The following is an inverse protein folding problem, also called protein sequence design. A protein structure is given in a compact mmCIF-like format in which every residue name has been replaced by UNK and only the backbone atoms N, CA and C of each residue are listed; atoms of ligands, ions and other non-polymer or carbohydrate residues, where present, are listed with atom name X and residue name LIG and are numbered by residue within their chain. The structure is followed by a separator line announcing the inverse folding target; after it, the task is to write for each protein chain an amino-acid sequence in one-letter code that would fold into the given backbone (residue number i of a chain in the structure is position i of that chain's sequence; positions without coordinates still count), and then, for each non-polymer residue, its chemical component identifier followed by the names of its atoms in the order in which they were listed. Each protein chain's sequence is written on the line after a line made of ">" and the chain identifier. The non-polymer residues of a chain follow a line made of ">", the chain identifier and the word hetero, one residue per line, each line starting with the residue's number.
data_IF_447939039009
#
_entry.id   IF_447939039009
#
_cell.length_a   1.000
_cell.length_b   1.000
_cell.length_c   1.000
_cell.angle_alpha   90.00
_cell.angle_beta   90.00
_cell.angle_gamma   90.00
#
_symmetry.space_group_name_H-M   'P 1'
#
loop_
_entity.id
_entity.type
_entity.pdbx_description
1 polymer ?
#
# COMPACT_ATOMS: atom_id res chain seq x y z
N UNK A 1 18.04 -13.14 -20.34
CA UNK A 1 17.40 -12.03 -20.55
C UNK A 1 16.61 -11.59 -19.82
N UNK A 2 16.60 -10.43 -18.86
CA UNK A 2 15.05 -10.45 -18.21
C UNK A 2 14.90 -8.49 -18.04
N UNK A 3 14.23 -8.47 -19.13
CA UNK A 3 14.00 -6.75 -19.23
C UNK A 3 14.09 -5.99 -17.90
N UNK A 4 14.50 -5.31 -17.43
CA UNK A 4 14.24 -4.28 -16.78
C UNK A 4 13.11 -3.65 -16.15
N UNK A 5 12.08 -4.28 -15.30
CA UNK A 5 10.51 -3.80 -14.79
C UNK A 5 11.18 -2.50 -14.50
N UNK A 6 11.61 -1.09 -14.67
CA UNK A 6 11.38 0.20 -14.12
C UNK A 6 10.20 0.88 -14.63
N UNK A 7 9.27 0.71 -13.42
CA UNK A 7 8.06 1.28 -13.22
C UNK A 7 8.30 2.76 -13.05
N UNK A 8 7.41 3.56 -14.01
CA UNK A 8 7.52 4.99 -13.70
C UNK A 8 6.91 5.57 -12.51
N UNK A 9 7.71 6.39 -11.81
CA UNK A 9 7.28 6.96 -10.15
C UNK A 9 6.39 7.72 -9.79
N UNK A 10 5.12 7.24 -10.46
CA UNK A 10 3.88 8.00 -10.01
C UNK A 10 3.19 6.81 -9.52
N UNK A 11 3.00 7.25 -7.98
CA UNK A 11 1.58 6.76 -7.01
C UNK A 11 0.48 6.49 -7.65
N UNK A 12 -0.30 4.95 -7.85
CA UNK A 12 -1.38 5.43 -7.67
C UNK A 12 -2.11 4.85 -6.94
N UNK A 13 -2.12 4.81 -5.62
CA UNK A 13 -2.71 4.67 -4.49
C UNK A 13 -3.96 5.64 -4.56
N UNK A 14 -3.85 6.71 -5.15
CA UNK A 14 -5.20 7.44 -5.30
C UNK A 14 -6.27 7.59 -6.24
N UNK A 15 -5.78 6.44 -7.26
CA UNK A 15 -6.75 5.99 -8.30
C UNK A 15 -8.15 4.92 -7.55
N UNK A 16 -7.50 4.09 -7.22
CA UNK A 16 -8.51 2.61 -6.47
C UNK A 16 -9.42 3.02 -5.53
N UNK A 17 -8.88 4.01 -4.65
CA UNK A 17 -10.03 4.87 -4.14
C UNK A 17 -11.28 5.95 -4.77
N UNK A 18 -10.91 6.45 -5.95
CA UNK A 18 -11.63 7.31 -6.40
C UNK A 18 -12.52 6.05 -7.96
N UNK A 19 -12.53 4.78 -7.88
CA UNK A 19 -12.14 3.67 -9.20
C UNK A 19 -13.18 2.55 -8.49
N UNK A 20 -13.64 2.99 -7.59
CA UNK A 20 -15.46 1.87 -6.73
C UNK A 20 -16.44 2.29 -7.72
N UNK A 21 -16.26 2.94 -8.86
CA UNK A 21 -17.08 2.70 -9.87
C UNK A 21 -16.36 2.75 -11.50
N UNK A 22 -16.52 1.47 -12.34
CA UNK A 22 -16.47 1.00 -13.00
C UNK A 22 -14.88 0.59 -13.53
N UNK A 23 -14.54 -0.33 -12.86
CA UNK A 23 -13.40 -1.45 -13.76
C UNK A 23 -14.04 -1.77 -15.31
N UNK A 24 -13.04 -1.50 -15.79
CA UNK A 24 -12.92 -1.69 -17.38
C UNK A 24 -11.54 -1.96 -17.97
N UNK A 25 -11.61 -3.75 -17.67
CA UNK A 25 -10.63 -4.09 -18.25
C UNK A 25 -11.34 -4.75 -19.47
N UNK A 26 -10.88 -4.70 -21.05
CA UNK A 26 -11.27 -5.22 -21.71
C UNK A 26 -10.73 -6.25 -21.85
N UNK A 27 -11.21 -7.76 -21.67
CA UNK A 27 -11.93 -8.80 -22.65
C UNK A 27 -12.62 -10.39 -21.59
N UNK A 28 -13.24 -9.50 -20.61
CA UNK A 28 -13.82 -10.19 -19.71
C UNK A 28 -15.41 -9.45 -19.36
N UNK A 29 -15.42 -8.05 -19.93
CA UNK A 29 -16.33 -7.54 -19.22
C UNK A 29 -17.47 -6.98 -20.15
N UNK A 30 -18.23 -8.37 -21.26
CA UNK A 30 -19.18 -7.87 -22.20
C UNK A 30 -20.17 -8.12 -21.40
N UNK A 31 -20.11 -8.75 -20.15
CA UNK A 31 -21.47 -9.25 -19.16
C UNK A 31 -22.41 -8.30 -18.07
N UNK A 32 -20.93 -7.60 -17.96
CA UNK A 32 -21.03 -6.63 -16.08
C UNK A 32 -21.66 -5.22 -16.73
N UNK A 33 -23.45 -5.61 -16.76
CA UNK A 33 -23.86 -3.86 -16.68
C UNK A 33 -23.85 -3.29 -15.64
N UNK A 34 -23.63 -2.20 -15.83
CA UNK A 34 -23.64 -1.29 -14.53
C UNK A 34 -24.56 -1.79 -13.55
N UNK A 35 -24.48 -1.99 -12.09
CA UNK A 35 -25.94 -1.90 -11.00
C UNK A 35 -26.68 -1.15 -10.99
N UNK A 36 -28.08 -1.28 -10.70
CA UNK A 36 -29.25 -0.26 -10.86
C UNK A 36 -28.33 0.34 -9.81
N UNK A 37 -27.91 0.53 -8.39
CA UNK A 37 -27.45 1.37 -7.72
C UNK A 37 -25.91 1.92 -8.40
N UNK A 38 -25.50 1.94 -9.09
CA UNK A 38 -24.04 2.36 -10.06
C UNK A 38 -25.03 3.51 -10.52
N UNK A 39 -25.55 3.05 -11.62
CA UNK A 39 -26.50 3.58 -12.20
C UNK A 39 -27.34 4.93 -11.61
N UNK A 40 -28.15 4.33 -10.84
CA UNK A 40 -28.43 5.35 -10.23
C UNK A 40 -27.80 6.48 -9.10
N UNK A 41 -26.59 6.08 -8.62
CA UNK A 41 -25.13 6.76 -8.30
C UNK A 41 -25.04 8.22 -9.40
N UNK A 42 -24.50 7.33 -10.64
CA UNK A 42 -24.23 8.19 -12.02
C UNK A 42 -25.57 9.57 -12.27
N UNK A 43 -26.84 9.23 -12.12
CA UNK A 43 -27.84 9.61 -12.34
C UNK A 43 -27.96 11.09 -11.35
N UNK A 44 -27.77 11.04 -10.27
CA UNK A 44 -27.69 11.88 -9.06
C UNK A 44 -26.11 12.92 -8.99
N UNK A 45 -25.63 12.25 -10.12
CA UNK A 45 -24.16 13.03 -9.99
C UNK A 45 -24.33 14.54 -10.62
N UNK A 46 -23.80 15.65 -10.06
CA UNK A 46 -23.76 17.11 -10.26
C UNK A 46 -22.93 17.20 -11.74
N UNK A 47 -23.09 18.39 -12.28
CA UNK A 47 -22.08 18.36 -13.87
C UNK A 47 -21.06 18.13 -13.70
N UNK A 48 -20.43 18.69 -12.56
CA UNK A 48 -19.18 18.87 -12.02
C UNK A 48 -18.40 17.60 -11.52
N UNK A 49 -19.24 16.44 -10.97
CA UNK A 49 -18.96 15.33 -10.47
C UNK A 49 -18.74 14.55 -11.48
N UNK A 50 -19.58 14.41 -12.83
CA UNK A 50 -20.06 14.08 -13.92
C UNK A 50 -19.02 14.47 -15.07
N UNK A 51 -18.12 15.33 -15.09
CA UNK A 51 -17.23 15.62 -15.48
C UNK A 51 -15.66 15.37 -15.17
N UNK A 52 -16.09 15.51 -13.49
CA UNK A 52 -14.50 14.65 -12.80
C UNK A 52 -13.89 13.24 -13.34
N UNK A 53 -15.85 12.76 -13.22
CA UNK A 53 -15.78 11.02 -13.41
C UNK A 53 -15.30 10.97 -14.95
N UNK A 54 -15.84 11.88 -16.12
CA UNK A 54 -15.09 11.23 -17.66
C UNK A 54 -14.13 11.91 -17.46
N UNK A 55 -12.99 12.58 -16.94
CA UNK A 55 -11.98 12.70 -17.10
C UNK A 55 -11.13 11.82 -16.23
N UNK A 56 -11.85 10.95 -15.16
CA UNK A 56 -10.92 9.77 -15.02
C UNK A 56 -11.00 8.83 -16.20
N UNK A 57 -11.68 8.75 -16.56
CA UNK A 57 -11.91 7.50 -17.11
C UNK A 57 -11.69 7.57 -18.80
N UNK A 58 -11.24 8.82 -19.21
CA UNK A 58 -10.64 9.29 -20.22
C UNK A 58 -8.80 8.94 -19.68
N UNK A 59 -8.77 9.39 -18.41
CA UNK A 59 -7.25 8.93 -18.50
C UNK A 59 -6.96 7.26 -18.11
N UNK A 60 -8.40 6.69 -17.75
CA UNK A 60 -8.00 5.09 -17.85
C UNK A 60 -7.40 4.43 -19.50
N UNK A 61 -8.65 4.86 -19.90
CA UNK A 61 -8.78 4.77 -21.58
C UNK A 61 -7.20 4.65 -22.30
N UNK A 62 -6.53 6.08 -22.01
CA UNK A 62 -5.26 6.63 -22.26
C UNK A 62 -4.00 5.41 -21.22
N UNK A 63 -4.37 4.73 -19.95
CA UNK A 63 -3.37 4.15 -19.44
C UNK A 63 -2.82 2.72 -20.15
N UNK A 64 -1.38 3.05 -20.31
CA UNK A 64 -0.97 1.23 -20.73
C UNK A 64 -1.89 -0.19 -20.42
N UNK A 65 -1.77 -1.02 -20.85
CA UNK A 65 -2.46 -2.04 -20.52
C UNK A 65 -2.16 -2.98 -19.03
N UNK A 66 -1.05 -3.01 -19.01
CA UNK A 66 -0.22 -3.40 -17.87
C UNK A 66 -0.68 -2.50 -16.59
N UNK A 67 -0.83 -1.02 -17.03
CA UNK A 67 -0.93 -0.41 -15.65
C UNK A 67 -2.70 -0.57 -15.33
N UNK A 68 -3.26 -0.59 -16.35
CA UNK A 68 -4.83 -0.85 -16.46
C UNK A 68 -5.17 -1.99 -15.41
N UNK A 69 -4.70 -2.83 -15.78
CA UNK A 69 -4.41 -4.35 -14.91
C UNK A 69 -3.76 -4.56 -13.58
N UNK A 70 -3.32 -3.92 -13.30
CA UNK A 70 -3.01 -3.67 -12.14
C UNK A 70 -4.02 -2.81 -11.59
N UNK A 71 -4.76 -1.77 -11.45
CA UNK A 71 -5.47 -1.12 -11.24
C UNK A 71 -6.60 -1.44 -10.60
N UNK A 72 -7.25 -3.03 -11.87
CA UNK A 72 -8.02 -3.51 -11.68
C UNK A 72 -7.90 -4.89 -10.82
N UNK A 73 -6.67 -5.32 -10.59
CA UNK A 73 -6.62 -6.13 -9.48
C UNK A 73 -6.16 -5.27 -8.17
N UNK A 74 -6.01 -3.95 -8.07
CA UNK A 74 -6.53 -3.74 -7.00
C UNK A 74 -7.43 -3.33 -6.29
N UNK A 75 -8.63 -3.09 -7.41
CA UNK A 75 -9.80 -2.57 -7.42
C UNK A 75 -10.58 -3.95 -6.47
N UNK A 76 -10.20 -5.23 -7.54
CA UNK A 76 -10.95 -6.51 -6.99
C UNK A 76 -10.57 -6.82 -5.58
N UNK A 77 -9.29 -6.90 -5.40
CA UNK A 77 -8.72 -6.88 -3.88
C UNK A 77 -9.50 -5.92 -2.88
N UNK A 78 -9.92 -4.70 -3.48
CA UNK A 78 -10.69 -3.46 -2.18
C UNK A 78 -11.88 -3.93 -2.13
N UNK A 79 -12.75 -4.63 -3.25
CA UNK A 79 -14.23 -4.96 -3.17
C UNK A 79 -13.89 -6.15 -2.12
N UNK A 80 -13.65 -7.10 -2.04
CA UNK A 80 -12.79 -8.17 -1.17
C UNK A 80 -12.80 -7.57 0.21
N UNK A 81 -12.36 -6.29 0.49
CA UNK A 81 -12.22 -5.88 1.90
C UNK A 81 -13.55 -5.92 2.33
N UNK A 82 -13.62 -6.14 4.29
CA UNK A 82 -14.26 -5.47 4.62
C UNK A 82 -14.51 -4.09 4.98
N UNK A 83 -15.83 -3.60 5.27
CA UNK A 83 -15.75 -2.09 5.89
C UNK A 83 -13.90 -1.09 6.93
N UNK A 84 -14.54 -2.05 7.73
CA UNK A 84 -13.25 -1.66 8.55
C UNK A 84 -11.67 -1.64 7.68
N UNK A 85 -11.69 -3.22 7.07
CA UNK A 85 -10.52 -2.96 6.12
C UNK A 85 -10.40 -1.61 5.19
N UNK A 86 -11.08 -1.40 4.54
CA UNK A 86 -11.37 -0.30 3.86
C UNK A 86 -11.18 0.84 4.68
N UNK A 87 -11.79 1.36 5.25
CA UNK A 87 -11.59 1.96 6.14
C UNK A 87 -10.13 2.57 6.77
N UNK A 88 -9.18 1.58 7.14
CA UNK A 88 -7.82 1.25 7.21
C UNK A 88 -7.15 2.26 6.08
N UNK A 89 -7.39 1.27 4.95
CA UNK A 89 -6.72 1.68 4.10
C UNK A 89 -6.91 3.26 3.51
N UNK A 90 -8.53 3.82 3.57
CA UNK A 90 -8.49 5.06 3.59
C UNK A 90 -7.43 6.22 4.31
N UNK A 91 -7.41 5.57 5.79
CA UNK A 91 -6.90 6.57 6.79
C UNK A 91 -5.11 6.13 6.29
N UNK A 92 -4.49 5.23 6.08
CA UNK A 92 -3.39 5.27 5.34
C UNK A 92 -3.15 5.74 4.24
N UNK A 93 -3.69 5.79 3.37
CA UNK A 93 -3.85 6.68 2.41
C UNK A 93 -3.32 8.07 2.14
N UNK A 94 -4.46 8.48 3.31
CA UNK A 94 -4.65 10.02 3.94
C UNK A 94 -3.24 10.08 4.62
N UNK A 95 -2.56 9.53 5.64
CA UNK A 95 -1.30 9.65 6.03
C UNK A 95 -0.39 9.54 4.88
N UNK A 96 -0.59 8.78 4.47
CA UNK A 96 0.64 8.99 2.77
C UNK A 96 0.90 10.32 2.24
N UNK A 97 -0.55 10.98 1.89
CA UNK A 97 -0.90 12.11 0.99
C UNK A 97 -0.51 13.25 1.77
N UNK A 98 -0.70 13.22 3.15
CA UNK A 98 -0.47 14.03 4.13
C UNK A 98 1.51 14.32 4.24
N UNK A 99 1.82 13.34 4.28
CA UNK A 99 3.98 13.46 4.37
C UNK A 99 4.40 14.29 3.23
N UNK A 100 5.23 15.06 3.90
CA UNK A 100 6.30 15.78 2.63
C UNK A 100 6.98 14.81 2.29
N UNK A 101 7.11 15.35 0.65
CA UNK A 101 7.62 15.02 -0.74
C UNK A 101 9.03 14.05 0.02
N UNK A 102 10.03 14.44 0.66
CA UNK A 102 10.61 13.73 1.47
C UNK A 102 10.55 12.25 2.50
N UNK A 103 9.47 12.11 3.23
CA UNK A 103 8.61 10.90 3.72
C UNK A 103 7.85 10.39 2.52
N UNK A 104 7.92 10.84 1.84
CA UNK A 104 6.72 9.89 0.45
C UNK A 104 8.03 9.18 -0.12
N UNK A 105 9.08 9.69 -0.66
CA UNK A 105 10.09 9.13 -1.33
C UNK A 105 10.27 7.82 -0.59
N UNK A 106 10.94 8.52 0.90
CA UNK A 106 11.39 7.13 1.48
C UNK A 106 10.46 5.94 2.01
N UNK A 107 8.88 5.92 1.84
CA UNK A 107 8.04 4.87 1.94
C UNK A 107 8.15 4.59 0.98
N UNK A 108 8.07 4.94 -0.36
CA UNK A 108 8.42 4.20 -1.81
C UNK A 108 9.47 3.50 -1.86
N UNK A 109 10.61 3.99 -1.45
CA UNK A 109 11.91 3.33 -1.73
C UNK A 109 11.72 2.32 -0.61
N UNK A 110 11.56 2.62 0.34
CA UNK A 110 11.50 1.17 1.51
C UNK A 110 9.92 -0.32 0.52
N UNK A 111 9.27 0.09 0.09
CA UNK A 111 7.96 -0.72 -0.36
C UNK A 111 8.69 -1.38 -1.73
N UNK A 112 9.69 -0.23 -2.19
CA UNK A 112 10.38 -1.11 -3.46
C UNK A 112 11.30 -2.35 -3.02
N UNK A 113 11.77 -1.67 -1.76
CA UNK A 113 13.50 -2.58 -1.10
C UNK A 113 12.39 -4.12 -0.75
N UNK A 114 11.38 -3.57 -0.04
CA UNK A 114 10.08 -4.65 0.29
C UNK A 114 9.28 -5.76 -1.03
N UNK A 115 8.90 -5.11 -1.85
CA UNK A 115 8.75 -6.17 -3.12
C UNK A 115 9.87 -6.79 -3.82
N UNK A 116 11.12 -6.23 -3.46
CA UNK A 116 12.25 -7.44 -4.15
C UNK A 116 12.45 -8.17 -3.34
N UNK A 117 12.04 -8.37 -2.02
CA UNK A 117 12.58 -9.27 -1.21
C UNK A 117 12.21 -10.50 -1.76
N UNK A 118 12.62 -12.16 -1.69
CA UNK A 118 12.14 -12.77 -1.67
C UNK A 118 10.58 -13.41 -0.72
N UNK A 119 9.33 -14.04 -1.73
CA UNK A 119 8.40 -14.49 -1.28
C UNK A 119 8.36 -15.08 0.21
N UNK A 120 9.14 -15.82 0.26
CA UNK A 120 9.28 -16.50 1.97
C UNK A 120 9.63 -14.98 3.45
N UNK A 121 10.63 -14.15 3.20
CA UNK A 121 10.96 -13.30 3.68
C UNK A 121 9.93 -12.13 3.68
N UNK A 122 9.35 -12.23 2.46
CA UNK A 122 8.28 -10.33 2.46
C UNK A 122 6.80 -11.87 3.83
N UNK A 123 6.72 -13.03 3.68
CA UNK A 123 5.21 -13.70 4.20
C UNK A 123 6.16 -13.66 5.73
N UNK A 124 7.04 -13.59 6.27
CA UNK A 124 7.70 -13.45 7.12
C UNK A 124 7.84 -11.81 8.09
N UNK A 125 8.15 -11.33 7.56
CA UNK A 125 8.05 -9.91 7.57
C UNK A 125 6.25 -9.55 7.72
N UNK A 126 5.70 -10.19 7.13
CA UNK A 126 3.90 -9.61 6.86
C UNK A 126 3.48 -10.32 8.43
N UNK A 127 3.92 -11.53 8.78
CA UNK A 127 3.58 -12.40 10.06
C UNK A 127 4.28 -11.22 11.31
N UNK A 128 5.85 -10.62 11.03
CA UNK A 128 5.90 -9.95 12.27
C UNK A 128 5.23 -8.61 12.77
N UNK A 129 5.38 -8.05 11.16
CA UNK A 129 3.97 -6.70 11.31
C UNK A 129 3.00 -6.78 12.14
N UNK A 130 2.15 -8.30 11.46
CA UNK A 130 0.66 -8.75 12.06
C UNK A 130 0.54 -8.71 13.58
N UNK A 131 1.88 -9.86 14.12
CA UNK A 131 2.09 -9.75 15.74
C UNK A 131 2.56 -8.47 16.08
N UNK A 132 3.11 -7.33 16.08
CA UNK A 132 3.28 -6.17 16.21
C UNK A 132 2.27 -5.75 16.71
N UNK A 133 1.24 -5.34 15.68
CA UNK A 133 -0.11 -4.67 15.53
C UNK A 133 -0.84 -5.42 17.04
N UNK A 134 -1.05 -6.30 16.83
CA UNK A 134 -1.79 -7.65 17.91
C UNK A 134 -1.20 -7.30 19.76
N UNK A 135 -0.26 -6.20 19.05
CA UNK A 135 0.58 -6.19 20.94
C UNK A 135 -0.25 -5.13 21.27
N UNK A 136 -0.41 -4.97 22.78
CA UNK A 136 -0.90 -3.74 23.71
C UNK A 136 -0.62 -2.85 23.47
N UNK A 137 -0.75 -1.46 23.37
CA UNK A 137 -0.28 -0.36 22.82
C UNK A 137 1.04 0.01 23.82
N UNK A 138 1.17 -0.04 24.82
CA UNK A 138 2.42 0.03 25.55
C UNK A 138 3.51 -0.95 24.94
N UNK A 139 3.45 -2.44 24.97
CA UNK A 139 4.02 -2.97 24.69
C UNK A 139 4.89 -2.95 22.88
N UNK A 140 3.50 -2.22 22.22
CA UNK A 140 4.56 -1.96 20.53
C UNK A 140 4.95 -0.75 20.77
N UNK A 141 4.58 0.34 21.18
CA UNK A 141 5.72 1.62 21.62
C UNK A 141 6.82 1.12 22.34
N UNK A 142 7.06 -0.09 23.10
CA UNK A 142 8.30 -0.47 23.81
C UNK A 142 9.60 -1.09 22.97
N UNK A 143 8.61 -2.10 22.06
CA UNK A 143 9.83 -2.46 20.85
C UNK A 143 9.85 -0.99 19.52
N UNK A 144 8.66 -0.74 19.21
CA UNK A 144 9.01 0.30 18.09
C UNK A 144 10.73 2.06 18.72
N UNK A 145 10.57 1.80 20.19
CA UNK A 145 11.79 2.57 20.61
C UNK A 145 12.78 2.19 20.40
N UNK A 146 13.06 0.76 20.51
CA UNK A 146 14.17 0.23 20.82
C UNK A 146 14.46 -0.35 19.27
N UNK A 147 13.22 -0.49 18.09
CA UNK A 147 14.03 -0.40 16.94
C UNK A 147 14.47 0.85 16.73
N UNK A 148 14.00 1.95 16.75
CA UNK A 148 14.21 3.63 16.67
C UNK A 148 15.68 3.86 17.26
N UNK A 149 15.92 3.22 18.25
CA UNK A 149 17.52 3.48 19.10
C UNK A 149 18.54 2.49 18.17
N UNK A 150 18.19 1.38 18.09
CA UNK A 150 19.03 0.46 16.82
C UNK A 150 19.12 1.02 15.47
N UNK A 151 18.02 1.59 14.85
CA UNK A 151 18.68 2.21 13.95
C UNK A 151 19.24 3.75 14.08
N UNK A 152 19.55 3.91 15.43
CA UNK A 152 20.20 5.65 15.32
C UNK A 152 21.75 5.05 15.36
N UNK A 153 22.12 3.69 16.63
CA UNK A 153 23.36 3.55 16.67
C UNK A 153 24.09 2.93 15.42
N UNK A 154 25.22 3.46 15.89
CA UNK A 154 26.69 3.59 14.80
C UNK A 154 27.09 1.97 14.56
N UNK A 155 27.60 1.43 13.66
CA UNK A 155 28.20 0.20 13.27
C UNK A 155 28.74 -0.45 14.88
N UNK A 156 29.98 0.28 15.39
CA UNK A 156 30.68 0.37 16.26
C UNK A 156 29.63 -0.06 17.76
N UNK A 157 28.58 0.85 17.89
CA UNK A 157 27.49 0.67 18.81
C UNK A 157 26.74 -0.52 19.10
N UNK A 158 26.06 -0.76 17.66
CA UNK A 158 25.67 -1.78 17.64
C UNK A 158 26.49 -3.48 18.03
N UNK A 159 27.76 -3.33 17.52
CA UNK A 159 28.59 -4.22 17.86
C UNK A 159 28.78 -4.73 19.45
N UNK A 160 29.01 -3.25 19.70
CA UNK A 160 28.89 -3.48 21.58
C UNK A 160 28.23 -3.80 21.96
N UNK A 161 26.82 -3.19 22.02
CA UNK A 161 25.37 -4.03 21.96
C UNK A 161 25.23 -5.44 21.75
N UNK A 162 25.58 -6.08 21.13
CA UNK A 162 25.79 -7.36 20.45
C UNK A 162 26.21 -8.06 21.43
N UNK A 163 27.47 -7.60 21.63
CA UNK A 163 28.82 -8.53 22.36
C UNK A 163 28.25 -8.17 24.05
N UNK A 164 27.89 -6.88 24.55
CA UNK A 164 26.90 -7.33 25.89
C UNK A 164 25.79 -8.22 26.00
N UNK A 165 24.92 -8.03 25.08
CA UNK A 165 23.92 -9.36 24.91
C UNK A 165 24.42 -10.89 24.84
N UNK A 166 25.10 -10.84 24.55
CA UNK A 166 26.13 -12.66 24.32
C UNK A 166 26.59 -12.39 25.76
N UNK A 167 27.08 -11.57 26.55
CA UNK A 167 27.81 -11.63 27.64
C UNK A 167 26.70 -12.01 28.86
N UNK A 168 25.53 -11.43 28.95
CA UNK A 168 24.98 -10.88 29.90
C UNK A 168 23.59 -12.97 29.74
N UNK A 169 23.94 -13.61 28.18
CA UNK A 169 23.57 -14.98 27.79
C UNK A 169 23.86 -15.90 28.63
N UNK A 170 25.63 -16.03 28.11
CA UNK A 170 26.41 -17.18 28.21
C UNK A 170 26.77 -16.93 29.75
N UNK A 171 26.53 -15.75 30.72
CA UNK A 171 27.12 -15.42 32.12
C UNK A 171 25.99 -16.01 33.02
N UNK A 172 24.82 -16.81 32.70
CA UNK A 172 23.92 -17.62 32.85
C UNK A 172 23.71 -18.70 33.24
#
# INVERSE_FOLDING_TARGET
>A
MNPDLRLPRRTFLGAAFGLGLLAASSTAWAQERPSAEALERVKNMTPEQREALMGKLERLKKMPAAERAQLEAAAERLSKMNPEQQAELRAAHQRFRDMSPRARARVRANLDEFRRLPAERRAELKQAALRLRQLPPAKRQAILQKIRRWRSMSPEQRQEARDRFRQRRDGR
#
